data_IF_074370345799
#
_entry.id   IF_074370345799
#
_cell.length_a   1.000
_cell.length_b   1.000
_cell.length_c   1.000
_cell.angle_alpha   90.00
_cell.angle_beta   90.00
_cell.angle_gamma   90.00
#
_symmetry.space_group_name_H-M   'P 1'
#
loop_
_entity.id
_entity.type
_entity.pdbx_description
1 polymer ?
#
# COMPACT_ATOMS: atom_id res chain seq x y z
N UNK A 1 25.16 -31.19 -13.40
CA UNK A 1 24.12 -31.16 -14.02
C UNK A 1 23.05 -30.82 -13.27
N UNK A 2 23.03 -30.89 -11.90
CA UNK A 2 22.36 -30.15 -10.49
C UNK A 2 22.11 -28.74 -10.31
N UNK A 3 22.77 -27.98 -11.26
CA UNK A 3 22.79 -26.36 -10.68
C UNK A 3 22.10 -25.40 -11.75
N UNK A 4 21.18 -26.19 -11.98
CA UNK A 4 20.18 -25.51 -12.56
C UNK A 4 18.88 -25.58 -12.30
N UNK A 5 18.61 -26.11 -11.10
CA UNK A 5 17.48 -25.87 -10.55
C UNK A 5 17.22 -25.61 -8.99
N UNK A 6 17.83 -24.47 -9.31
CA UNK A 6 18.05 -23.53 -7.79
C UNK A 6 16.45 -22.73 -8.11
N UNK A 7 15.60 -23.00 -7.78
CA UNK A 7 14.36 -22.75 -6.65
C UNK A 7 14.11 -21.38 -7.15
N UNK A 8 13.13 -20.80 -8.48
CA UNK A 8 12.52 -19.32 -8.26
C UNK A 8 12.07 -19.32 -6.69
N UNK A 9 12.61 -18.28 -5.99
CA UNK A 9 12.13 -17.93 -4.74
C UNK A 9 10.58 -17.74 -4.50
N UNK A 10 9.78 -18.98 -3.86
CA UNK A 10 8.48 -18.72 -3.56
C UNK A 10 8.19 -17.44 -3.97
N UNK A 11 6.97 -16.76 -4.45
CA UNK A 11 6.63 -15.27 -4.57
C UNK A 11 6.52 -14.59 -3.31
N UNK A 12 6.17 -15.32 -2.20
CA UNK A 12 5.84 -15.21 -0.97
C UNK A 12 7.16 -14.51 -0.45
N UNK A 13 8.09 -14.89 -0.50
CA UNK A 13 9.51 -14.73 -0.25
C UNK A 13 10.35 -13.08 -0.49
N UNK A 14 9.52 -13.01 -2.30
CA UNK A 14 9.99 -11.55 -2.78
C UNK A 14 9.77 -10.58 -1.36
N UNK A 15 10.60 -9.43 -2.00
CA UNK A 15 10.79 -8.39 -0.76
C UNK A 15 8.96 -7.60 -1.32
N UNK A 16 9.40 -7.46 -2.77
CA UNK A 16 8.05 -6.39 -3.45
C UNK A 16 6.77 -7.06 -3.48
N UNK A 17 6.62 -8.54 -3.11
CA UNK A 17 4.96 -9.08 -2.54
C UNK A 17 5.18 -8.16 -1.27
N UNK A 18 6.00 -8.48 -0.10
CA UNK A 18 5.91 -8.29 1.28
C UNK A 18 5.03 -6.33 1.36
N UNK A 19 5.72 -5.68 0.57
CA UNK A 19 5.43 -4.08 0.47
C UNK A 19 3.72 -4.26 0.21
N UNK A 20 3.58 -5.14 -1.18
CA UNK A 20 2.25 -4.92 -1.76
C UNK A 20 1.36 -5.74 -0.88
N UNK A 21 1.72 -6.64 -0.04
CA UNK A 21 0.88 -7.31 1.20
C UNK A 21 0.40 -6.64 2.29
N UNK A 22 1.47 -5.65 2.63
CA UNK A 22 1.36 -4.61 3.77
C UNK A 22 0.24 -3.69 3.01
N UNK A 23 0.47 -3.36 1.96
CA UNK A 23 -0.17 -1.99 1.54
C UNK A 23 -1.60 -2.44 1.65
N UNK A 24 -1.81 -3.48 1.05
CA UNK A 24 -3.17 -4.07 0.95
C UNK A 24 -3.79 -4.53 2.26
N UNK A 25 -3.40 -5.55 3.11
CA UNK A 25 -3.47 -5.43 4.45
C UNK A 25 -3.67 -3.78 5.13
N UNK A 26 -3.19 -2.78 5.23
CA UNK A 26 -3.74 -1.77 5.69
C UNK A 26 -4.74 -1.49 5.01
N UNK A 27 -4.96 -1.21 3.66
CA UNK A 27 -6.24 -0.70 2.64
C UNK A 27 -7.80 -1.68 3.53
N UNK A 28 -7.66 -2.96 3.44
CA UNK A 28 -8.08 -4.16 3.49
C UNK A 28 -9.19 -3.51 5.56
N UNK A 29 -7.80 -3.37 5.99
CA UNK A 29 -8.41 -2.48 7.73
C UNK A 29 -8.90 -0.88 7.44
N UNK A 30 -8.38 -0.41 6.81
CA UNK A 30 -9.61 0.91 6.62
C UNK A 30 -10.79 0.76 6.02
N UNK A 31 -11.24 -0.29 5.09
CA UNK A 31 -12.30 -0.60 4.36
C UNK A 31 -13.51 -1.36 5.45
N UNK A 32 -13.26 -2.22 6.19
CA UNK A 32 -13.43 -2.36 7.37
C UNK A 32 -13.92 -1.26 8.40
N UNK A 33 -13.61 -0.80 8.92
CA UNK A 33 -13.58 0.62 9.61
C UNK A 33 -14.22 1.54 9.00
N UNK A 34 -13.97 1.63 7.98
CA UNK A 34 -15.28 2.67 7.26
C UNK A 34 -16.65 2.08 6.68
N UNK A 35 -16.53 0.63 6.39
CA UNK A 35 -17.74 -0.19 6.83
C UNK A 35 -18.56 0.14 7.85
N UNK A 36 -18.22 -0.50 8.52
CA UNK A 36 -18.57 -0.36 10.32
C UNK A 36 -18.72 0.87 10.80
N UNK A 37 -18.27 1.44 10.03
CA UNK A 37 -18.44 3.29 10.92
C UNK A 37 -17.61 3.51 11.92
N UNK A 38 -16.27 2.71 12.08
CA UNK A 38 -16.10 2.06 13.66
C UNK A 38 -14.16 3.24 13.32
N UNK A 39 -14.37 4.15 13.94
CA UNK A 39 -12.96 4.62 13.96
C UNK A 39 -12.28 4.33 15.42
N UNK A 40 -11.03 4.53 15.13
CA UNK A 40 -10.37 4.83 16.46
C UNK A 40 -10.41 5.80 17.16
N UNK A 41 -10.01 6.42 18.02
CA UNK A 41 -10.04 7.70 18.65
C UNK A 41 -8.97 7.94 18.67
N UNK A 42 -8.87 9.26 17.57
CA UNK A 42 -7.43 9.56 17.19
C UNK A 42 -7.93 10.92 18.10
N UNK A 43 -6.11 10.92 18.59
CA UNK A 43 -6.16 12.19 20.04
C UNK A 43 -6.11 13.26 18.67
N UNK A 44 -6.23 14.76 19.21
CA UNK A 44 -6.58 15.93 18.98
C UNK A 44 -4.64 15.97 18.24
N UNK A 45 -5.21 15.84 17.05
CA UNK A 45 -3.64 16.07 16.38
C UNK A 45 -2.90 18.02 15.94
N UNK A 46 -1.56 18.02 15.95
CA UNK A 46 -1.32 19.19 16.04
C UNK A 46 -2.24 20.18 14.77
N UNK A 47 -1.96 21.52 15.12
CA UNK A 47 -2.30 22.10 13.75
C UNK A 47 -1.88 21.99 12.46
N UNK A 48 -0.79 21.89 12.05
CA UNK A 48 -0.52 21.11 10.41
C UNK A 48 -1.10 20.02 10.25
N UNK A 49 -1.03 18.85 10.88
CA UNK A 49 -1.64 17.87 10.98
C UNK A 49 -3.52 18.02 10.85
N UNK A 50 -4.27 18.72 11.64
CA UNK A 50 -5.42 19.01 11.05
C UNK A 50 -5.65 19.88 10.28
N UNK A 51 -5.11 21.08 9.45
CA UNK A 51 -4.87 21.62 8.40
C UNK A 51 -4.66 20.46 7.09
N UNK A 52 -4.25 19.83 6.96
CA UNK A 52 -3.82 18.68 6.37
C UNK A 52 -5.06 17.99 5.84
N UNK A 53 -6.03 17.21 7.32
CA UNK A 53 -6.54 16.83 7.36
C UNK A 53 -8.07 16.93 6.78
N UNK A 54 -8.22 18.88 7.09
CA UNK A 54 -9.51 19.64 6.39
C UNK A 54 -9.38 19.86 4.85
N UNK A 55 -8.24 19.39 4.21
CA UNK A 55 -7.48 20.20 3.65
C UNK A 55 -8.53 19.86 2.15
N UNK A 56 -9.22 20.76 1.42
CA UNK A 56 -10.01 20.13 0.16
C UNK A 56 -9.52 18.38 -0.88
N UNK A 57 -8.02 18.87 -1.09
CA UNK A 57 -7.50 17.54 -1.00
C UNK A 57 -7.91 16.13 -1.15
N UNK A 58 -7.90 16.01 0.79
CA UNK A 58 -8.33 15.03 1.37
C UNK A 58 -9.73 15.16 1.77
N UNK A 59 -10.61 15.83 1.64
CA UNK A 59 -12.04 15.68 1.69
C UNK A 59 -13.02 15.56 0.32
N UNK A 60 -12.19 16.48 0.07
CA UNK A 60 -13.14 16.08 -1.67
C UNK A 60 -12.17 15.59 -2.92
N UNK A 61 -11.31 15.85 -2.80
CA UNK A 61 -10.47 14.83 -4.19
C UNK A 61 -9.92 13.69 -4.08
N UNK A 62 -9.24 13.11 -2.85
CA UNK A 62 -9.36 11.96 -2.56
C UNK A 62 -9.92 11.59 -1.25
N UNK A 63 -10.67 10.81 -1.48
CA UNK A 63 -11.56 10.79 -0.62
C UNK A 63 -12.03 8.77 -0.99
N UNK A 64 -11.28 8.47 -0.77
CA UNK A 64 -11.54 7.12 -0.64
C UNK A 64 -12.14 6.59 0.38
N UNK A 65 -12.27 6.74 1.61
CA UNK A 65 -13.10 6.85 3.16
C UNK A 65 -13.57 8.02 3.48
N UNK A 66 -14.64 7.69 4.40
CA UNK A 66 -14.92 8.61 4.75
C UNK A 66 -14.52 9.83 6.04
N UNK A 67 -13.57 9.02 6.84
CA UNK A 67 -12.48 9.25 7.99
C UNK A 67 -11.24 9.96 6.95
N UNK A 68 -11.34 11.43 6.89
CA UNK A 68 -9.92 11.88 6.38
C UNK A 68 -8.46 11.22 6.50
N UNK A 69 -8.59 11.38 8.10
CA UNK A 69 -7.25 10.52 8.43
C UNK A 69 -6.50 9.23 7.91
N UNK A 70 -8.22 8.38 7.59
CA UNK A 70 -7.67 7.11 6.44
C UNK A 70 -7.36 7.56 4.89
N UNK A 71 -7.68 8.74 4.66
CA UNK A 71 -7.46 9.20 3.41
C UNK A 71 -5.81 9.47 3.23
N UNK A 72 -5.35 10.52 4.00
CA UNK A 72 -4.25 10.65 4.42
C UNK A 72 -3.41 9.64 4.11
N UNK A 73 -3.34 8.68 5.14
CA UNK A 73 -2.75 7.81 5.76
C UNK A 73 -2.44 6.67 4.02
N UNK A 74 -3.71 6.55 3.38
CA UNK A 74 -3.75 5.94 2.29
C UNK A 74 -2.83 6.47 1.12
N UNK A 75 -3.12 8.01 1.28
CA UNK A 75 -1.80 8.58 0.02
C UNK A 75 -0.53 8.95 0.73
N UNK A 76 -0.51 8.45 2.24
CA UNK A 76 1.29 8.15 2.75
C UNK A 76 1.78 6.68 2.22
N UNK A 77 0.79 5.76 2.64
CA UNK A 77 1.25 4.21 1.71
C UNK A 77 1.41 3.86 1.13
N UNK A 78 0.34 4.76 -0.10
CA UNK A 78 0.34 4.78 -1.72
C UNK A 78 1.91 5.36 -2.13
N UNK A 79 2.45 6.56 -1.55
CA UNK A 79 3.58 6.88 -1.99
C UNK A 79 4.67 6.16 -1.48
N UNK A 80 4.59 5.24 -0.65
CA UNK A 80 6.05 5.11 0.41
C UNK A 80 6.08 3.30 -0.18
N UNK A 81 4.86 3.21 -0.22
CA UNK A 81 5.06 1.40 -0.46
C UNK A 81 4.55 1.05 -2.01
N UNK A 82 3.91 1.64 -2.77
CA UNK A 82 3.57 1.32 -3.87
C UNK A 82 4.23 1.21 -5.16
N UNK A 83 5.23 2.47 -4.93
CA UNK A 83 6.65 2.19 -5.97
C UNK A 83 7.58 1.09 -5.71
N UNK A 84 8.00 1.05 -4.71
CA UNK A 84 9.02 -0.61 -4.49
C UNK A 84 8.08 -1.55 -4.87
N UNK A 85 6.69 -1.68 -4.75
CA UNK A 85 6.35 -2.80 -4.91
C UNK A 85 6.15 -3.26 -6.48
N UNK A 86 5.02 -1.63 -7.18
CA UNK A 86 5.38 -1.27 -8.51
C UNK A 86 6.57 -2.04 -9.16
N UNK A 87 7.88 -1.53 -9.33
CA UNK A 87 9.40 -1.06 -9.34
C UNK A 87 9.71 -3.06 -9.20
N UNK A 88 9.47 -3.45 -8.51
CA UNK A 88 9.46 -4.86 -7.92
C UNK A 88 8.76 -5.98 -8.73
N UNK A 89 7.79 -5.76 -8.47
CA UNK A 89 6.71 -6.55 -9.74
C UNK A 89 7.05 -6.74 -10.73
N UNK A 90 7.43 -5.23 -11.84
CA UNK A 90 7.96 -5.48 -12.96
C UNK A 90 9.22 -5.70 -13.75
N UNK A 91 9.83 -5.68 -12.35
CA UNK A 91 11.18 -6.35 -13.08
C UNK A 91 11.18 -8.02 -13.01
N UNK A 92 10.45 -8.31 -11.94
CA UNK A 92 10.29 -9.87 -11.84
C UNK A 92 9.30 -10.12 -12.77
N UNK A 93 8.79 -9.66 -13.09
CA UNK A 93 8.17 -9.83 -14.87
C UNK A 93 8.88 -10.15 -15.75
N UNK A 94 9.52 -8.90 -16.03
CA UNK A 94 10.98 -8.29 -17.30
C UNK A 94 11.72 -10.00 -17.20
N UNK A 95 12.13 -10.41 -16.03
CA UNK A 95 13.02 -11.24 -15.98
C UNK A 95 12.86 -12.87 -16.16
N UNK A 96 11.36 -12.84 -15.80
CA UNK A 96 10.78 -14.26 -16.38
C UNK A 96 10.56 -14.40 -17.59
N UNK A 97 10.08 -13.36 -18.58
CA UNK A 97 9.72 -13.11 -19.69
C UNK A 97 11.18 -13.34 -20.27
N UNK A 98 12.56 -12.84 -20.16
CA UNK A 98 13.64 -12.94 -20.60
C UNK A 98 14.13 -14.70 -20.37
N UNK A 99 13.32 -14.97 -19.86
CA UNK A 99 13.90 -16.70 -19.35
C UNK A 99 13.50 -17.68 -20.40
N UNK A 100 12.08 -16.96 -20.79
CA UNK A 100 11.27 -18.02 -21.80
C UNK A 100 11.18 -17.58 -22.87
N UNK A 101 11.93 -16.38 -23.25
CA UNK A 101 12.46 -16.23 -24.68
C UNK A 101 13.64 -16.93 -24.98
#
# INVERSE_FOLDING_TARGET
MEDKLNKAQPIWKRDWFRYLGVFLIVQLLFVICDVTEWAPNFRPSGEFFNRVLNSQFFTEWFTPYKVPQFNVFTAFFAITLLPYALIGAIKDLTLRKNINN
#
